data_IF_384253246039
#
_entry.id   IF_384253246039
#
_cell.length_a   1.000
_cell.length_b   1.000
_cell.length_c   1.000
_cell.angle_alpha   90.00
_cell.angle_beta   90.00
_cell.angle_gamma   90.00
#
_symmetry.space_group_name_H-M   'P 1'
#
loop_
_entity.id
_entity.type
_entity.pdbx_description
1 polymer ?
#
# COMPACT_ATOMS: atom_id res chain seq x y z
N UNK A 1 7.66 -20.18 -15.60
CA UNK A 1 7.09 -18.53 -16.03
C UNK A 1 8.65 -17.60 -15.54
N UNK A 2 8.81 -16.92 -16.54
CA UNK A 2 10.52 -15.90 -16.42
C UNK A 2 9.68 -14.73 -16.05
N UNK A 3 9.97 -14.13 -14.56
CA UNK A 3 9.12 -12.92 -14.52
C UNK A 3 9.90 -11.81 -15.29
N UNK A 4 8.71 -10.63 -15.79
CA UNK A 4 9.58 -10.00 -16.48
C UNK A 4 10.07 -8.29 -15.36
N UNK A 5 11.15 -8.60 -15.07
CA UNK A 5 11.78 -7.02 -14.36
C UNK A 5 11.55 -6.04 -15.40
N UNK A 6 10.54 -4.85 -14.98
CA UNK A 6 10.70 -3.86 -15.26
C UNK A 6 11.56 -2.65 -14.51
N UNK A 7 12.83 -1.81 -15.04
CA UNK A 7 13.48 -1.16 -14.06
C UNK A 7 12.19 0.10 -13.74
N UNK A 8 12.21 0.18 -12.51
CA UNK A 8 11.13 1.30 -12.44
C UNK A 8 11.64 2.09 -10.64
N UNK A 9 11.65 2.91 -10.56
CA UNK A 9 12.05 3.62 -9.10
C UNK A 9 11.19 3.10 -8.17
N UNK A 10 10.11 3.16 -8.24
CA UNK A 10 8.88 3.07 -7.45
C UNK A 10 7.86 2.06 -7.85
N UNK A 11 7.02 1.33 -7.36
CA UNK A 11 5.63 0.57 -7.46
C UNK A 11 4.48 0.61 -6.78
N UNK A 12 3.66 0.82 -7.43
CA UNK A 12 2.25 0.74 -7.05
C UNK A 12 1.48 0.04 -7.15
N UNK A 13 0.91 -0.77 -5.81
CA UNK A 13 -0.42 -1.50 -5.23
C UNK A 13 -1.53 -1.01 -5.04
N UNK A 14 -2.59 -1.62 -6.13
CA UNK A 14 -4.01 -1.00 -5.69
C UNK A 14 -5.04 -2.22 -5.81
N UNK A 15 -6.05 -1.86 -5.39
CA UNK A 15 -7.21 -3.12 -5.85
C UNK A 15 -8.06 -2.59 -7.23
N UNK A 16 -9.04 -3.57 -7.45
CA UNK A 16 -9.45 -3.51 -9.33
C UNK A 16 -10.61 -2.56 -9.05
N UNK A 17 -11.14 -2.50 -7.43
CA UNK A 17 -11.99 -1.64 -7.05
C UNK A 17 -11.72 -0.37 -6.45
N UNK A 18 -10.60 -0.08 -6.70
CA UNK A 18 -9.42 1.24 -6.23
C UNK A 18 -8.92 2.52 -7.17
N UNK A 19 -10.13 3.56 -7.55
CA UNK A 19 -9.81 4.87 -8.52
C UNK A 19 -8.54 5.59 -7.96
N UNK A 20 -7.57 5.59 -8.72
CA UNK A 20 -6.08 6.23 -7.95
C UNK A 20 -6.07 7.63 -9.47
N UNK A 21 -5.41 8.12 -8.38
CA UNK A 21 -4.77 9.48 -9.33
C UNK A 21 -3.14 9.86 -9.38
N UNK A 22 -3.03 9.20 -10.74
CA UNK A 22 -1.77 8.96 -10.68
C UNK A 22 -0.95 10.32 -11.05
N UNK A 23 -1.64 11.36 -11.28
CA UNK A 23 -1.13 12.54 -11.26
C UNK A 23 -0.31 12.90 -9.77
N UNK A 24 -1.51 12.87 -8.75
CA UNK A 24 -1.06 13.19 -7.21
C UNK A 24 -0.43 12.20 -6.42
N UNK A 25 -0.37 10.45 -6.94
CA UNK A 25 0.62 9.84 -6.90
C UNK A 25 2.11 10.08 -7.18
N UNK A 26 2.32 10.84 -8.35
CA UNK A 26 3.48 11.06 -9.03
C UNK A 26 4.17 12.48 -7.98
N UNK A 27 3.09 13.22 -7.65
CA UNK A 27 3.53 14.81 -7.01
C UNK A 27 3.75 13.84 -5.47
N UNK A 28 3.33 12.79 -4.75
CA UNK A 28 3.54 12.44 -3.80
C UNK A 28 4.59 11.79 -3.42
N UNK A 29 5.48 11.43 -5.08
CA UNK A 29 6.81 10.92 -4.51
C UNK A 29 8.07 11.98 -5.07
N UNK A 30 7.55 12.86 -5.62
CA UNK A 30 9.03 13.72 -6.14
C UNK A 30 9.70 13.98 -5.27
N UNK A 31 10.66 14.49 -5.70
CA UNK A 31 12.03 14.37 -4.95
C UNK A 31 12.25 13.46 -3.88
N UNK A 32 11.60 12.40 -3.67
CA UNK A 32 11.83 11.57 -2.49
C UNK A 32 13.15 10.64 -2.95
N UNK A 33 13.35 10.31 -4.31
CA UNK A 33 14.43 9.80 -4.35
C UNK A 33 15.74 10.52 -3.81
N UNK A 34 16.25 11.46 -3.49
CA UNK A 34 17.42 12.29 -3.27
C UNK A 34 16.88 12.23 -1.66
N UNK A 35 16.47 11.67 -0.94
CA UNK A 35 16.42 11.74 0.23
C UNK A 35 17.25 10.23 1.06
N UNK A 36 17.35 9.21 0.00
CA UNK A 36 18.26 8.18 0.30
C UNK A 36 17.53 7.05 1.43
N UNK A 37 16.64 7.12 1.36
CA UNK A 37 15.32 6.82 2.18
C UNK A 37 14.55 5.81 1.28
N UNK A 38 14.64 4.22 2.08
CA UNK A 38 13.27 3.26 1.35
C UNK A 38 12.20 4.09 1.64
N UNK A 39 11.02 3.76 0.98
CA UNK A 39 9.62 4.62 1.12
C UNK A 39 8.15 3.08 1.49
N UNK A 40 7.81 3.79 2.23
CA UNK A 40 5.92 2.98 2.42
C UNK A 40 5.65 4.36 2.14
N UNK A 41 4.40 4.29 1.58
CA UNK A 41 3.77 5.55 0.62
C UNK A 41 2.06 5.07 0.74
N UNK A 42 1.13 5.20 1.75
CA UNK A 42 -0.28 4.99 1.39
C UNK A 42 -1.06 6.04 2.77
N UNK A 43 -1.82 5.05 3.35
CA UNK A 43 -2.99 5.21 4.79
C UNK A 43 -1.61 4.16 5.66
N UNK A 44 -1.29 4.77 6.16
CA UNK A 44 -0.50 4.11 7.17
C UNK A 44 -0.48 3.56 8.59
N UNK A 45 -0.91 2.81 8.95
CA UNK A 45 -1.20 2.29 10.35
C UNK A 45 0.23 1.62 11.22
N UNK A 46 0.02 2.41 12.24
CA UNK A 46 1.27 1.91 13.06
C UNK A 46 1.52 1.63 14.30
N UNK A 47 0.01 0.98 14.68
CA UNK A 47 -0.16 0.81 16.03
C UNK A 47 -1.34 -0.62 16.35
N UNK A 48 -2.03 -0.55 15.13
CA UNK A 48 -3.07 -1.59 15.00
C UNK A 48 -2.29 -3.00 15.35
N UNK A 49 -2.87 -4.23 15.67
CA UNK A 49 -2.39 -5.03 15.74
C UNK A 49 -3.54 -6.63 15.48
N UNK A 50 -3.35 -7.72 15.69
CA UNK A 50 -4.14 -8.78 15.04
C UNK A 50 -5.60 -8.40 15.35
N UNK A 51 -6.85 -8.87 14.73
CA UNK A 51 -7.84 -9.28 14.83
C UNK A 51 -8.29 -10.22 15.92
N UNK A 52 -8.64 -10.43 16.92
CA UNK A 52 -8.41 -11.53 17.51
C UNK A 52 -10.28 -12.04 17.75
N UNK A 53 -11.44 -11.45 17.23
CA UNK A 53 -12.55 -11.60 17.18
C UNK A 53 -12.44 -13.16 16.07
N UNK A 54 -12.93 -14.41 16.49
CA UNK A 54 -12.62 -15.71 15.42
C UNK A 54 -13.88 -15.38 14.15
N UNK A 55 -14.96 -14.69 14.83
CA UNK A 55 -16.09 -14.66 13.56
C UNK A 55 -15.37 -13.42 12.78
N UNK A 56 -14.63 -12.45 12.73
CA UNK A 56 -13.92 -11.03 11.68
C UNK A 56 -13.41 -12.32 10.69
N UNK A 57 -13.61 -11.69 9.65
CA UNK A 57 -12.87 -11.60 8.29
C UNK A 57 -11.11 -11.79 8.24
N UNK A 58 -11.11 -10.64 9.23
CA UNK A 58 -9.29 -10.52 9.88
C UNK A 58 -8.40 -11.10 10.89
N UNK A 59 -9.78 -12.06 11.18
CA UNK A 59 -8.90 -12.98 12.17
C UNK A 59 -7.60 -13.11 12.13
N UNK A 60 -6.94 -13.33 13.31
CA UNK A 60 -5.88 -14.31 13.20
C UNK A 60 -5.37 -14.63 14.35
N UNK A 61 -5.18 -15.75 14.57
CA UNK A 61 -4.64 -16.92 15.93
C UNK A 61 -3.47 -16.53 16.84
N UNK A 62 -3.19 -16.21 17.67
CA UNK A 62 -2.10 -15.82 18.71
C UNK A 62 -1.25 -17.23 17.85
N UNK A 63 -1.00 -18.43 17.84
CA UNK A 63 -0.41 -18.79 17.19
C UNK A 63 0.19 -18.70 15.61
N UNK A 64 -0.28 -17.73 14.91
CA UNK A 64 -0.04 -17.47 13.64
C UNK A 64 0.57 -15.72 13.76
N UNK A 65 0.62 -14.95 14.60
CA UNK A 65 0.92 -13.92 15.03
C UNK A 65 1.19 -13.57 16.43
N UNK A 66 1.67 -13.74 17.43
CA UNK A 66 2.19 -13.74 18.72
C UNK A 66 1.93 -12.83 19.28
N UNK A 67 2.71 -11.74 18.92
CA UNK A 67 2.72 -10.37 19.26
C UNK A 67 1.52 -9.47 18.98
N UNK A 68 1.54 -8.36 19.68
CA UNK A 68 0.03 -7.98 19.92
C UNK A 68 -0.04 -6.77 19.14
N UNK A 69 1.27 -6.08 18.21
CA UNK A 69 1.24 -5.10 17.54
C UNK A 69 1.49 -5.50 16.15
N UNK A 70 1.14 -5.02 14.53
CA UNK A 70 2.10 -5.53 13.49
C UNK A 70 3.54 -4.26 13.41
N UNK A 71 4.26 -4.78 12.83
CA UNK A 71 4.91 -3.60 12.36
C UNK A 71 4.40 -2.41 11.15
N UNK A 72 4.54 -1.31 11.14
CA UNK A 72 3.92 -0.17 10.30
C UNK A 72 3.40 -0.92 8.42
N UNK A 73 2.21 -0.78 8.42
CA UNK A 73 1.55 -1.17 7.22
C UNK A 73 0.90 -0.33 6.66
N UNK A 74 0.55 0.13 5.47
CA UNK A 74 -0.46 0.29 4.75
C UNK A 74 -1.80 -0.34 4.17
N UNK A 75 -2.84 0.46 4.33
CA UNK A 75 -3.84 -0.07 3.77
C UNK A 75 -4.47 -0.86 2.74
N UNK A 76 -5.35 -1.91 2.17
CA UNK A 76 -4.98 -3.03 1.37
C UNK A 76 -5.16 -1.71 -0.22
N UNK A 77 -6.57 -0.91 0.29
CA UNK A 77 -6.85 0.24 -1.28
C UNK A 77 -5.53 0.58 -2.71
N UNK A 78 -4.44 1.19 -1.71
CA UNK A 78 -3.80 0.82 -2.88
C UNK A 78 -2.40 1.89 -1.38
N UNK A 79 -1.17 1.64 -2.19
CA UNK A 79 0.52 1.50 -1.52
C UNK A 79 1.68 2.37 -1.99
N UNK A 80 2.35 3.21 -2.26
CA UNK A 80 3.54 2.74 -3.40
C UNK A 80 4.67 2.33 -2.14
N UNK A 81 5.65 1.49 -3.08
CA UNK A 81 6.78 1.01 -2.22
C UNK A 81 7.98 1.48 -3.23
N UNK A 82 9.13 1.96 -2.46
CA UNK A 82 10.58 1.95 -3.75
C UNK A 82 10.67 0.80 -3.92
N UNK A 83 11.91 0.59 -4.75
CA UNK A 83 12.25 -0.30 -5.64
C UNK A 83 13.38 -1.17 -5.19
N UNK A 84 13.87 -0.59 -3.87
CA UNK A 84 14.60 -1.69 -3.42
C UNK A 84 13.86 -2.82 -2.28
N UNK A 85 13.02 -2.09 -1.65
CA UNK A 85 12.26 -3.19 -1.02
C UNK A 85 11.53 -3.81 -1.81
N UNK A 86 10.87 -3.47 -3.07
CA UNK A 86 10.50 -4.34 -4.21
C UNK A 86 10.98 -5.48 -4.42
N UNK A 87 12.13 -5.05 -5.14
CA UNK A 87 13.71 -6.23 -5.53
C UNK A 87 13.53 -7.23 -3.92
N UNK A 88 13.88 -6.51 -2.91
CA UNK A 88 13.83 -7.18 -1.78
C UNK A 88 12.76 -8.62 -1.37
N UNK A 89 11.48 -7.85 -1.68
CA UNK A 89 10.35 -9.06 -1.54
C UNK A 89 10.39 -9.96 -2.89
N UNK A 90 10.69 -9.58 -3.71
CA UNK A 90 10.99 -10.19 -5.20
C UNK A 90 11.71 -11.30 -5.04
N UNK A 91 13.18 -11.16 -4.53
CA UNK A 91 14.10 -11.61 -4.50
C UNK A 91 13.78 -12.88 -3.40
N UNK A 92 13.28 -12.58 -1.93
CA UNK A 92 13.07 -13.69 -0.70
C UNK A 92 11.79 -14.46 -1.26
N UNK A 93 10.83 -13.85 -1.47
CA UNK A 93 9.81 -15.12 -2.06
C UNK A 93 10.40 -15.49 -2.68
N UNK A 94 10.98 -15.43 -3.36
CA UNK A 94 11.46 -16.58 -4.78
C UNK A 94 12.21 -17.81 -4.28
N UNK A 95 12.67 -17.22 -2.94
CA UNK A 95 13.91 -18.58 -1.89
C UNK A 95 13.15 -18.85 -0.72
N UNK A 96 11.77 -18.62 -0.77
CA UNK A 96 10.48 -18.91 0.26
C UNK A 96 10.87 -18.71 1.96
N UNK A 97 12.12 -17.77 2.04
CA UNK A 97 12.79 -17.12 3.22
C UNK A 97 11.66 -15.91 3.83
N UNK A 98 10.92 -15.91 2.96
CA UNK A 98 9.75 -14.94 3.93
C UNK A 98 8.43 -15.93 4.40
N UNK A 99 8.03 -15.39 5.23
CA UNK A 99 6.58 -16.04 5.76
C UNK A 99 5.71 -15.40 5.36
N UNK A 100 4.79 -16.17 4.69
CA UNK A 100 3.06 -16.08 3.74
C UNK A 100 2.44 -15.49 5.08
N UNK A 101 1.33 -14.29 4.97
CA UNK A 101 0.50 -14.12 5.93
C UNK A 101 -0.56 -13.67 5.12
N UNK A 102 -1.67 -14.36 5.93
CA UNK A 102 -3.27 -13.95 5.22
C UNK A 102 -3.88 -12.80 4.72
N UNK A 103 -3.16 -11.80 5.14
CA UNK A 103 -3.51 -10.14 5.14
C UNK A 103 -2.42 -9.68 4.23
N UNK A 104 -2.54 -9.52 2.84
CA UNK A 104 -1.14 -8.91 2.13
C UNK A 104 -0.50 -7.71 2.34
N UNK A 105 -1.73 -6.58 2.53
CA UNK A 105 -0.74 -5.39 3.01
C UNK A 105 0.07 -5.41 4.58
N UNK A 106 -0.42 -6.61 5.57
CA UNK A 106 -0.09 -6.44 6.57
C UNK A 106 1.61 -7.24 6.62
N UNK A 107 1.26 -8.28 5.80
CA UNK A 107 2.63 -8.97 5.10
C UNK A 107 3.71 -8.38 4.64
N UNK A 108 3.25 -7.15 3.69
CA UNK A 108 4.15 -6.37 3.22
C UNK A 108 4.62 -5.50 4.11
N UNK A 109 3.82 -5.01 5.02
CA UNK A 109 4.57 -4.34 6.25
C UNK A 109 5.63 -4.85 7.38
N UNK A 110 5.08 -6.39 7.79
CA UNK A 110 6.17 -7.59 7.82
C UNK A 110 7.58 -7.97 6.99
N UNK A 111 7.23 -7.77 5.65
CA UNK A 111 8.94 -7.87 5.11
C UNK A 111 9.39 -6.61 4.70
N UNK A 112 8.99 -5.50 5.21
CA UNK A 112 9.40 -3.75 5.14
C UNK A 112 9.93 -3.99 6.48
N UNK A 113 9.46 -4.26 7.34
CA UNK A 113 10.13 -4.63 8.81
C UNK A 113 11.28 -5.57 8.94
N UNK A 114 11.64 -6.73 7.91
CA UNK A 114 12.39 -7.64 7.90
C UNK A 114 13.60 -6.82 6.93
N UNK A 115 13.15 -5.81 6.06
CA UNK A 115 14.46 -5.75 5.24
C UNK A 115 14.68 -4.39 6.33
N UNK A 116 13.99 -3.50 6.70
CA UNK A 116 14.36 -2.56 7.50
C UNK A 116 15.81 -3.21 8.52
N UNK A 117 15.43 -4.41 9.34
CA UNK A 117 16.93 -5.07 10.05
C UNK A 117 17.42 -5.74 9.25
N UNK A 118 17.42 -6.50 8.02
CA UNK A 118 18.47 -7.10 7.79
C UNK A 118 19.23 -6.11 6.63
N UNK A 119 19.02 -4.81 5.84
CA UNK A 119 19.98 -4.47 4.95
C UNK A 119 19.87 -2.82 5.86
N UNK A 120 19.30 -3.15 7.09
CA UNK A 120 19.75 -1.82 7.88
C UNK A 120 19.84 -0.35 6.75
N UNK A 121 18.42 -0.04 6.23
CA UNK A 121 18.10 0.83 5.18
C UNK A 121 17.08 1.50 6.18
N UNK A 122 17.19 2.83 6.43
CA UNK A 122 15.71 3.42 7.10
C UNK A 122 14.92 4.22 6.15
N UNK A 123 13.60 3.52 6.60
CA UNK A 123 11.70 3.82 6.10
C UNK A 123 11.59 4.46 6.12
N UNK A 124 10.94 5.04 5.24
CA UNK A 124 10.18 6.71 5.05
C UNK A 124 8.98 6.09 4.54
N UNK A 125 8.01 6.21 6.22
CA UNK A 125 6.80 5.78 6.17
C UNK A 125 5.92 7.22 5.93
N UNK A 126 5.19 7.75 4.98
CA UNK A 126 4.39 8.58 4.49
C UNK A 126 3.16 8.25 4.82
N UNK A 127 2.55 8.63 5.74
CA UNK A 127 0.81 8.49 6.10
C UNK A 127 0.25 9.58 4.93
N UNK A 128 -0.38 9.20 4.62
CA UNK A 128 -1.26 10.34 4.02
C UNK A 128 -3.13 9.29 3.59
N UNK A 129 -3.64 10.30 4.28
CA UNK A 129 -5.72 10.57 4.66
C UNK A 129 -6.16 10.18 3.06
N UNK A 130 -4.99 10.86 2.52
CA UNK A 130 -6.02 10.75 0.90
C UNK A 130 -5.78 9.65 0.04
N UNK A 131 -5.40 8.90 0.54
CA UNK A 131 -5.59 7.18 0.43
C UNK A 131 -6.82 6.59 0.96
N UNK A 132 -7.88 6.75 0.52
CA UNK A 132 -9.29 7.10 1.22
C UNK A 132 -9.31 5.16 1.22
N UNK A 133 -9.35 4.79 2.30
CA UNK A 133 -9.95 3.26 2.44
C UNK A 133 -11.45 2.44 2.88
N UNK A 134 -12.67 4.12 2.45
CA UNK A 134 -14.06 3.44 2.53
C UNK A 134 -14.23 4.91 1.44
N UNK A 135 -14.78 4.57 0.10
CA UNK A 135 -15.97 5.21 -0.80
C UNK A 135 -14.54 6.57 -1.15
N UNK A 136 -15.19 7.44 -1.28
CA UNK A 136 -14.92 8.97 -1.60
C UNK A 136 -14.90 9.86 -1.24
N UNK A 137 -13.47 10.68 -0.96
CA UNK A 137 -13.62 11.91 -0.06
C UNK A 137 -12.67 13.31 -1.25
N UNK A 138 -13.24 14.49 -0.26
CA UNK A 138 -12.69 15.98 -1.15
C UNK A 138 -10.50 15.50 -1.37
N UNK A 139 -10.06 16.15 -2.24
CA UNK A 139 -8.92 15.58 -2.75
C UNK A 139 -8.21 14.26 -2.69
N UNK A 140 -9.09 13.40 -2.73
CA UNK A 140 -8.34 11.94 -2.40
C UNK A 140 -7.21 11.86 -3.51
N UNK A 141 -6.61 10.75 -3.38
CA UNK A 141 -5.23 10.13 -4.13
C UNK A 141 -5.59 8.89 -4.70
N UNK A 142 -6.64 8.18 -3.48
CA UNK A 142 -7.11 6.88 -3.33
C UNK A 142 -8.72 6.91 -3.71
N UNK A 143 -9.68 6.63 -4.48
CA UNK A 143 -10.76 6.24 -3.83
C UNK A 143 -11.51 4.97 -3.78
N UNK A 144 -11.12 4.22 -3.03
CA UNK A 144 -11.67 2.79 -2.33
C UNK A 144 -13.46 2.30 -2.68
N UNK A 145 -13.36 1.49 -2.90
CA UNK A 145 -14.94 0.51 -3.13
C UNK A 145 -15.62 0.99 -4.33
N UNK A 146 -14.79 1.67 -5.38
CA UNK A 146 -15.63 2.42 -6.64
C UNK A 146 -16.00 0.98 -7.03
N UNK A 147 -17.49 0.91 -7.96
CA UNK A 147 -17.60 0.03 -8.82
C UNK A 147 -17.38 0.22 -10.31
N UNK A 148 -17.57 -0.01 -11.40
CA UNK A 148 -17.03 0.36 -12.39
C UNK A 148 -17.74 1.82 -13.27
N UNK A 149 -18.97 1.82 -12.78
CA UNK A 149 -19.63 3.02 -13.58
C UNK A 149 -19.16 3.87 -12.15
N UNK A 150 -18.96 4.19 -11.69
CA UNK A 150 -18.46 4.96 -10.32
C UNK A 150 -16.54 5.50 -10.77
N UNK A 151 -16.27 4.81 -11.06
CA UNK A 151 -14.70 5.01 -11.55
C UNK A 151 -15.14 5.55 -13.19
N UNK A 152 -15.94 5.37 -13.87
CA UNK A 152 -16.05 6.19 -15.33
C UNK A 152 -16.24 7.19 -14.41
N UNK A 153 -17.03 7.89 -13.52
CA UNK A 153 -17.97 8.95 -13.34
C UNK A 153 -16.64 9.91 -12.81
N UNK A 154 -15.94 9.21 -12.02
CA UNK A 154 -14.84 9.98 -11.16
C UNK A 154 -13.59 10.35 -12.52
N UNK A 155 -13.40 9.89 -13.28
CA UNK A 155 -12.42 9.43 -14.25
C UNK A 155 -12.99 10.98 -15.31
N UNK A 156 -14.83 11.08 -15.53
CA UNK A 156 -15.09 12.09 -16.05
C UNK A 156 -15.24 13.28 -15.09
N UNK A 157 -15.45 13.58 -14.16
CA UNK A 157 -15.54 14.31 -13.29
C UNK A 157 -14.01 14.97 -12.92
N UNK A 158 -12.94 14.15 -13.13
CA UNK A 158 -11.84 13.97 -12.73
C UNK A 158 -11.61 15.26 -14.42
N UNK A 159 -11.69 14.90 -15.52
CA UNK A 159 -11.17 15.45 -16.84
C UNK A 159 -12.44 16.82 -16.54
N UNK A 160 -13.68 17.00 -16.27
CA UNK A 160 -14.30 18.07 -16.82
C UNK A 160 -13.89 19.33 -15.52
N UNK A 161 -13.22 19.14 -14.37
CA UNK A 161 -13.31 19.72 -13.36
C UNK A 161 -11.58 20.01 -12.84
N UNK A 162 -10.96 18.96 -13.86
CA UNK A 162 -9.58 19.25 -13.35
C UNK A 162 -9.16 19.23 -11.44
N UNK A 163 -10.29 18.56 -10.81
CA UNK A 163 -10.18 18.31 -9.60
C UNK A 163 -10.74 17.10 -9.23
N UNK A 164 -10.62 16.53 -8.45
CA UNK A 164 -11.03 15.41 -7.45
C UNK A 164 -12.47 16.03 -6.80
N UNK A 165 -13.44 15.25 -7.51
CA UNK A 165 -14.90 15.27 -6.70
C UNK A 165 -15.95 14.05 -7.26
N UNK A 166 -16.22 13.40 -5.81
CA UNK A 166 -16.72 12.35 -5.95
C UNK A 166 -18.23 12.24 -6.80
N UNK A 167 -18.08 11.00 -6.62
CA UNK A 167 -19.58 10.60 -8.04
C UNK A 167 -20.70 10.37 -6.76
N UNK A 168 -21.97 11.00 -6.74
CA UNK A 168 -22.92 10.25 -5.75
C UNK A 168 -23.75 9.52 -6.33
#
# INVERSE_FOLDING_TARGET
MQTKHVNADYVMKTDDDSFVRIDAVLAAIDGRRARSKSLLLGEVEKTNGPERDINSKWYISEAEFPDPKYPPWAHGPGYVISSDIAKFVSTTSGKKELKLFKLEDVAMGIWIDEYHRTQRRAIEYVDDDKFVSGGCAENYIIAHYQNPRQMLCLWQELKKHQRPVCCN
#
